data_IF_258716730278
#
_entry.id   IF_258716730278
#
_cell.length_a   1.000
_cell.length_b   1.000
_cell.length_c   1.000
_cell.angle_alpha   90.00
_cell.angle_beta   90.00
_cell.angle_gamma   90.00
#
_symmetry.space_group_name_H-M   'P 1'
#
loop_
_entity.id
_entity.type
_entity.pdbx_description
1 polymer ?
#
# COMPACT_ATOMS: atom_id res chain seq x y z
N UNK A 1 18.42 -9.30 19.60
CA UNK A 1 18.65 -8.22 18.37
C UNK A 1 17.52 -7.80 17.48
N UNK A 2 16.80 -6.84 17.94
CA UNK A 2 15.37 -6.35 16.88
C UNK A 2 16.05 -6.48 15.45
N UNK A 3 15.19 -7.14 15.43
CA UNK A 3 15.18 -7.49 13.28
C UNK A 3 14.68 -6.61 12.76
N UNK A 4 15.11 -6.36 11.41
CA UNK A 4 14.61 -5.74 10.74
C UNK A 4 14.29 -6.49 9.59
N UNK A 5 13.49 -6.92 8.98
CA UNK A 5 13.24 -7.87 7.89
C UNK A 5 12.21 -7.15 6.88
N UNK A 6 12.82 -7.57 5.42
CA UNK A 6 12.15 -7.69 3.77
C UNK A 6 12.25 -7.99 2.95
N UNK A 7 11.46 -8.18 2.61
CA UNK A 7 11.33 -9.64 1.17
C UNK A 7 10.60 -8.76 0.20
N UNK A 8 11.16 -9.11 -1.16
CA UNK A 8 10.47 -8.50 -2.47
C UNK A 8 9.58 -9.68 -3.55
N UNK A 9 8.70 -9.31 -3.70
CA UNK A 9 8.38 -10.23 -4.33
C UNK A 9 7.62 -9.88 -6.04
N UNK A 10 7.96 -10.32 -7.13
CA UNK A 10 7.22 -9.88 -8.27
C UNK A 10 6.20 -10.97 -8.62
N UNK A 11 5.45 -10.12 -9.10
CA UNK A 11 4.01 -10.89 -10.17
C UNK A 11 4.02 -10.52 -11.40
N UNK A 12 5.25 -11.38 -12.13
CA UNK A 12 5.89 -11.05 -13.52
C UNK A 12 4.56 -10.98 -14.08
N UNK A 13 3.09 -11.77 -14.92
CA UNK A 13 2.48 -11.51 -15.39
C UNK A 13 1.62 -10.17 -15.30
N UNK A 14 1.15 -9.18 -14.19
CA UNK A 14 0.39 -8.54 -14.08
C UNK A 14 1.38 -6.72 -14.38
N UNK A 15 1.58 -6.35 -14.54
CA UNK A 15 1.91 -5.36 -15.25
C UNK A 15 2.98 -5.40 -14.69
N UNK A 16 4.27 -5.59 -13.90
CA UNK A 16 5.24 -6.22 -12.92
C UNK A 16 5.05 -5.18 -12.05
N UNK A 17 4.02 -5.39 -11.20
CA UNK A 17 3.61 -5.40 -9.49
C UNK A 17 4.50 -6.11 -8.59
N UNK A 18 5.18 -5.17 -7.56
CA UNK A 18 6.16 -5.14 -6.96
C UNK A 18 4.95 -5.61 -5.23
N UNK A 19 5.84 -6.58 -4.52
CA UNK A 19 5.13 -7.11 -3.40
C UNK A 19 6.27 -7.11 -2.51
N UNK A 20 6.30 -5.54 -1.53
CA UNK A 20 7.00 -6.52 -0.56
C UNK A 20 6.16 -6.82 1.18
N UNK A 21 6.96 -7.25 1.54
CA UNK A 21 6.42 -8.59 2.93
C UNK A 21 7.56 -7.71 4.23
N UNK A 22 7.24 -7.12 5.05
CA UNK A 22 8.35 -6.32 6.05
C UNK A 22 7.70 -7.10 7.71
N UNK A 23 9.10 -7.06 7.88
CA UNK A 23 8.90 -7.08 9.75
C UNK A 23 9.80 -6.01 10.58
N UNK A 24 9.49 -4.68 10.80
CA UNK A 24 10.26 -3.77 10.83
C UNK A 24 10.12 -4.03 12.83
N UNK A 25 11.04 -3.72 13.39
CA UNK A 25 11.44 -3.79 14.84
C UNK A 25 11.36 -2.42 15.22
N UNK A 26 12.39 -1.27 14.03
CA UNK A 26 13.12 -0.18 14.39
C UNK A 26 13.41 1.12 13.33
N UNK A 27 12.92 0.57 12.44
CA UNK A 27 12.95 1.32 10.94
C UNK A 27 12.80 2.38 10.87
N UNK A 28 13.19 3.37 10.34
CA UNK A 28 12.48 4.49 9.99
C UNK A 28 13.07 5.04 8.33
N UNK A 29 12.26 5.29 7.51
CA UNK A 29 12.42 5.17 5.61
C UNK A 29 12.72 7.08 5.86
N UNK A 30 13.14 7.54 5.05
CA UNK A 30 13.58 9.07 4.66
C UNK A 30 12.37 9.55 4.09
N UNK A 31 12.14 10.76 3.48
CA UNK A 31 10.91 11.54 2.94
C UNK A 31 11.52 10.73 1.64
N UNK A 32 10.07 10.16 0.84
CA UNK A 32 10.39 9.78 -0.63
C UNK A 32 9.45 9.87 -1.50
N UNK A 33 9.42 9.30 -2.98
CA UNK A 33 7.83 9.03 -3.54
C UNK A 33 8.38 8.50 -4.64
N UNK A 34 7.35 7.52 -5.34
CA UNK A 34 7.78 6.41 -6.59
C UNK A 34 6.58 6.46 -7.70
N UNK A 35 6.76 6.43 -8.67
CA UNK A 35 5.78 6.32 -9.86
C UNK A 35 4.70 5.37 -9.75
N UNK A 36 5.03 4.58 -8.76
CA UNK A 36 3.39 3.69 -8.43
C UNK A 36 2.82 3.90 -7.35
N UNK A 37 1.43 3.38 -7.46
CA UNK A 37 0.30 3.15 -5.96
C UNK A 37 1.15 2.45 -5.03
N UNK A 38 1.43 3.01 -4.20
CA UNK A 38 2.01 1.85 -2.68
C UNK A 38 0.40 1.56 -1.79
N UNK A 39 0.19 0.90 -2.16
CA UNK A 39 -1.17 -0.07 -1.54
C UNK A 39 -0.68 -0.69 -0.38
N UNK A 40 -0.95 -0.83 0.72
CA UNK A 40 -0.43 -1.82 2.00
C UNK A 40 -1.13 -1.97 3.13
N UNK A 41 -1.16 -3.23 3.66
CA UNK A 41 -2.02 -3.86 4.66
C UNK A 41 -1.04 -3.80 6.38
N UNK A 42 -1.41 -3.05 6.97
CA UNK A 42 -0.82 -3.55 8.09
C UNK A 42 -1.24 -4.97 9.46
N UNK A 43 -0.38 -5.61 9.12
CA UNK A 43 -0.81 -6.98 9.80
C UNK A 43 -0.51 -7.14 11.86
N UNK A 44 0.70 -6.15 12.08
CA UNK A 44 0.66 -6.16 13.44
C UNK A 44 1.26 -5.13 13.83
N UNK A 45 1.61 -4.08 15.34
CA UNK A 45 1.91 -2.92 15.26
C UNK A 45 1.26 -1.96 14.37
N UNK A 46 1.96 -0.98 14.38
CA UNK A 46 1.51 0.58 13.65
C UNK A 46 3.21 1.18 12.45
N UNK A 47 2.71 1.81 11.78
CA UNK A 47 3.69 2.91 11.32
C UNK A 47 3.66 3.97 10.99
N UNK A 48 3.95 5.53 10.65
CA UNK A 48 3.73 6.41 10.22
C UNK A 48 4.12 6.56 9.26
N UNK A 49 3.28 7.13 8.17
CA UNK A 49 3.77 7.13 6.57
C UNK A 49 3.82 8.88 6.08
N UNK A 50 3.59 9.69 7.20
CA UNK A 50 3.89 10.84 7.13
C UNK A 50 5.27 11.49 6.83
N UNK A 51 5.55 12.09 5.64
CA UNK A 51 6.53 12.80 5.19
C UNK A 51 7.65 13.65 6.43
N UNK A 52 6.77 14.42 7.76
CA UNK A 52 7.55 14.89 8.96
C UNK A 52 7.73 14.14 9.71
N UNK A 53 6.82 12.56 9.58
CA UNK A 53 6.51 11.48 11.10
C UNK A 53 6.25 12.42 12.18
N UNK A 54 4.68 13.09 11.80
CA UNK A 54 4.02 14.30 13.11
C UNK A 54 2.62 13.65 13.44
N UNK A 55 2.54 11.67 12.80
CA UNK A 55 1.54 11.46 13.04
C UNK A 55 0.39 11.67 12.34
N UNK A 56 0.33 12.49 11.05
CA UNK A 56 -1.00 12.12 10.31
C UNK A 56 -1.13 11.43 9.17
N UNK A 57 0.53 10.49 9.53
CA UNK A 57 0.04 9.42 8.10
C UNK A 57 -0.01 8.10 9.01
N UNK A 58 -0.37 8.23 10.27
CA UNK A 58 -0.58 6.73 11.05
C UNK A 58 -1.17 6.04 10.62
N UNK A 59 -0.84 4.04 10.66
CA UNK A 59 -2.13 3.06 9.95
C UNK A 59 -1.38 2.09 10.74
N UNK A 60 -2.47 1.38 11.53
CA UNK A 60 -2.21 0.29 12.36
C UNK A 60 -3.11 -0.74 11.89
N UNK A 61 -2.53 -1.73 12.66
CA UNK A 61 -3.02 -3.29 12.83
C UNK A 61 -4.65 -3.30 11.94
N UNK A 62 -4.89 -4.04 11.22
CA UNK A 62 -6.26 -4.20 10.51
C UNK A 62 -6.42 -3.27 9.53
N UNK A 63 -5.61 -2.06 9.18
CA UNK A 63 -5.68 -1.11 8.19
C UNK A 63 -4.86 -0.87 6.69
N UNK A 64 -5.54 -0.52 6.18
CA UNK A 64 -4.82 -0.65 4.61
C UNK A 64 -4.28 0.80 4.22
N UNK A 65 -3.14 1.02 3.89
CA UNK A 65 -2.76 2.53 3.62
C UNK A 65 -2.81 2.67 1.63
N UNK A 66 -3.13 3.83 1.36
CA UNK A 66 -3.13 4.06 -0.02
C UNK A 66 -1.77 5.21 0.02
N UNK A 67 -0.96 5.30 -1.23
CA UNK A 67 -0.17 6.64 -1.27
C UNK A 67 -0.12 6.49 -2.83
N UNK A 68 -0.57 7.43 -3.24
CA UNK A 68 -0.80 8.28 -4.72
C UNK A 68 0.68 7.78 -5.36
N UNK A 69 1.14 7.97 -6.53
CA UNK A 69 2.20 8.19 -7.26
C UNK A 69 2.60 9.69 -7.15
N UNK A 70 3.56 9.52 -6.71
CA UNK A 70 4.40 10.93 -6.74
C UNK A 70 3.99 11.80 -5.75
N UNK A 71 3.33 11.05 -4.48
CA UNK A 71 2.98 11.72 -3.18
C UNK A 71 4.31 11.10 -2.39
N UNK A 72 4.82 12.54 -1.93
CA UNK A 72 5.97 12.22 -0.80
C UNK A 72 5.30 11.74 0.35
N UNK A 73 6.08 10.81 0.83
CA UNK A 73 5.47 9.71 2.34
C UNK A 73 7.17 9.42 2.70
N UNK A 74 7.10 8.97 4.01
CA UNK A 74 8.37 8.29 4.56
C UNK A 74 7.26 6.92 5.34
N UNK A 75 8.16 6.56 6.29
CA UNK A 75 7.98 5.35 7.26
C UNK A 75 8.90 4.89 8.26
N UNK A 76 7.67 5.15 9.22
CA UNK A 76 8.10 5.16 10.63
C UNK A 76 7.80 3.94 11.48
N UNK A 77 8.37 3.07 12.54
CA UNK A 77 7.74 2.41 13.41
C UNK A 77 7.23 2.77 14.53
N UNK A 78 5.99 2.90 14.86
CA UNK A 78 5.32 3.21 16.28
C UNK A 78 4.75 2.10 17.15
N UNK A 79 4.83 2.50 18.70
CA UNK A 79 5.42 1.76 19.57
C UNK A 79 6.57 0.79 20.07
N UNK A 80 6.21 -0.16 20.70
CA UNK A 80 7.37 -0.89 21.22
C UNK A 80 7.36 -2.21 20.14
N UNK A 81 5.97 -2.32 19.77
CA UNK A 81 6.27 -4.00 19.15
C UNK A 81 6.17 -4.00 17.64
N UNK A 82 6.91 -4.74 16.81
CA UNK A 82 7.24 -4.72 15.09
C UNK A 82 6.35 -4.25 14.38
N UNK A 83 6.10 -3.60 13.11
CA UNK A 83 5.21 -3.49 12.49
C UNK A 83 5.62 -4.28 11.68
N UNK A 84 4.66 -4.91 11.40
CA UNK A 84 4.40 -5.99 10.53
C UNK A 84 3.51 -5.45 9.24
N UNK A 85 4.07 -5.21 8.21
CA UNK A 85 3.20 -5.34 6.56
C UNK A 85 3.38 -5.26 5.37
N UNK A 86 2.50 -6.36 4.18
CA UNK A 86 2.72 -5.78 3.55
C UNK A 86 2.72 -4.80 2.45
N UNK A 87 2.98 -4.67 1.42
CA UNK A 87 3.29 -3.35 0.29
C UNK A 87 2.82 -4.03 -0.75
N UNK A 88 2.30 -3.51 -1.92
CA UNK A 88 1.98 -3.88 -3.22
C UNK A 88 2.05 -2.52 -4.00
N UNK A 89 3.13 -2.73 -4.98
CA UNK A 89 3.58 -1.22 -5.72
C UNK A 89 2.38 -1.61 -7.19
N UNK A 90 2.24 -0.83 -7.37
CA UNK A 90 1.09 -0.80 -8.49
C UNK A 90 0.92 0.15 -9.65
N UNK A 91 1.59 -0.39 -10.41
CA UNK A 91 1.33 0.29 -11.47
C UNK A 91 0.42 1.36 -12.15
N UNK A 92 -0.34 2.56 -12.21
CA UNK A 92 -1.04 3.35 -12.39
C UNK A 92 -1.57 3.17 -13.56
N UNK A 93 -1.27 2.57 -14.20
CA UNK A 93 -2.03 1.99 -15.77
C UNK A 93 -2.58 0.58 -15.54
N UNK A 94 -1.94 -0.21 -14.58
CA UNK A 94 -2.95 -2.00 -14.31
C UNK A 94 -3.98 -1.27 -13.11
N UNK A 95 -4.05 -0.13 -12.51
CA UNK A 95 -5.51 0.34 -11.65
C UNK A 95 -6.14 0.91 -12.43
N UNK A 96 -6.00 2.00 -13.36
CA UNK A 96 -6.37 2.39 -14.44
C UNK A 96 -7.34 1.44 -15.11
N UNK A 97 -6.68 0.59 -15.59
CA UNK A 97 -7.39 -0.08 -16.12
C UNK A 97 -8.76 -1.48 -15.33
N UNK A 98 -8.18 -2.08 -14.35
CA UNK A 98 -9.59 -2.23 -13.51
C UNK A 98 -10.30 -0.99 -12.92
N UNK A 99 -10.85 0.18 -13.03
CA UNK A 99 -11.76 1.06 -12.67
C UNK A 99 -12.19 1.00 -14.18
N UNK A 100 -11.71 1.30 -15.36
CA UNK A 100 -12.41 1.35 -16.78
C UNK A 100 -13.12 0.09 -17.21
N UNK A 101 -13.03 -1.44 -16.60
CA UNK A 101 -13.60 -2.29 -16.54
C UNK A 101 -15.37 -2.18 -15.69
N UNK A 102 -15.29 -1.14 -14.94
CA UNK A 102 -16.25 -0.61 -14.25
C UNK A 102 -17.06 0.94 -14.77
N UNK A 103 -16.43 1.26 -15.79
CA UNK A 103 -16.68 2.00 -16.54
C UNK A 103 -16.23 3.32 -15.40
N UNK A 104 -15.41 3.47 -14.47
CA UNK A 104 -15.13 4.53 -13.73
C UNK A 104 -13.89 4.78 -13.85
N UNK A 105 -13.26 6.08 -13.29
CA UNK A 105 -11.68 6.43 -13.37
C UNK A 105 -11.30 6.19 -11.88
N UNK A 106 -10.41 5.94 -12.18
CA UNK A 106 -9.31 5.99 -10.44
C UNK A 106 -9.69 7.46 -9.73
N UNK A 107 -10.57 7.53 -8.34
CA UNK A 107 -10.08 9.12 -7.86
C UNK A 107 -8.68 9.52 -7.57
N UNK A 108 -8.89 11.06 -8.19
CA UNK A 108 -8.15 11.81 -7.26
C UNK A 108 -7.86 12.06 -5.79
N UNK A 109 -7.07 11.12 -5.21
CA UNK A 109 -6.89 10.95 -3.64
C UNK A 109 -5.33 10.65 -3.25
N UNK A 110 -4.89 11.56 -2.18
CA UNK A 110 -3.69 11.82 -1.67
C UNK A 110 -3.16 10.47 -0.31
N UNK A 111 -2.66 10.56 0.35
CA UNK A 111 -2.50 9.17 1.47
C UNK A 111 -3.63 8.76 1.76
N UNK A 112 -4.27 7.68 2.01
CA UNK A 112 -5.79 7.62 2.43
C UNK A 112 -5.64 6.26 3.61
N UNK A 113 -6.34 6.55 4.83
CA UNK A 113 -6.20 5.25 5.23
C UNK A 113 -7.59 4.53 5.83
N UNK A 114 -7.68 3.26 4.95
CA UNK A 114 -9.05 2.94 4.54
C UNK A 114 -8.61 1.87 5.79
N UNK A 115 -10.63 1.47 6.46
CA UNK A 115 -11.18 0.59 7.17
C UNK A 115 -11.54 -0.60 6.49
N UNK A 116 -11.30 -1.06 6.27
CA UNK A 116 -11.79 -2.61 5.23
C UNK A 116 -11.30 -3.82 5.48
N UNK A 117 -11.40 -4.78 6.99
CA UNK A 117 -11.34 -5.72 6.85
C UNK A 117 -11.46 -6.87 6.00
N UNK A 118 -12.33 -6.67 5.01
CA UNK A 118 -12.35 -7.89 3.57
C UNK A 118 -11.02 -7.56 2.64
N UNK A 119 -10.77 -5.98 2.38
CA UNK A 119 -9.21 -5.69 1.53
C UNK A 119 -8.11 -5.68 2.26
N UNK A 120 -7.91 -5.88 3.27
CA UNK A 120 -6.84 -6.25 4.62
C UNK A 120 -6.36 -7.81 4.47
N UNK A 121 -7.47 -8.25 4.60
CA UNK A 121 -7.49 -9.96 4.50
C UNK A 121 -7.16 -10.17 3.27
N UNK A 122 -7.39 -10.40 1.98
CA UNK A 122 -6.95 -10.48 0.59
C UNK A 122 -6.06 -9.87 0.61
N UNK A 123 -5.41 -8.84 0.59
CA UNK A 123 -3.77 -8.14 0.34
C UNK A 123 -2.68 -9.02 1.34
N UNK A 124 -2.81 -9.06 2.74
CA UNK A 124 -2.47 -10.07 3.30
C UNK A 124 -2.22 -11.59 2.82
N UNK A 125 -3.49 -12.16 2.47
CA UNK A 125 -3.77 -13.36 2.10
C UNK A 125 -2.66 -13.44 1.13
N UNK A 126 -3.22 -12.83 0.08
CA UNK A 126 -2.57 -12.54 -1.61
C UNK A 126 -0.77 -12.54 -1.39
N UNK A 127 0.21 -11.65 -0.70
CA UNK A 127 1.30 -11.42 -0.19
C UNK A 127 1.62 -12.96 0.18
N UNK A 128 1.27 -13.08 1.21
CA UNK A 128 1.26 -14.82 2.04
C UNK A 128 1.49 -15.96 0.69
N UNK A 129 0.48 -15.85 -0.55
CA UNK A 129 0.52 -16.96 -1.38
C UNK A 129 1.97 -16.54 -2.13
N UNK A 130 2.25 -15.44 -2.35
CA UNK A 130 3.35 -15.21 -3.47
C UNK A 130 4.32 -15.54 -2.43
N UNK A 131 4.85 -15.55 -1.21
CA UNK A 131 5.92 -16.38 -0.40
C UNK A 131 5.75 -17.67 -0.70
N UNK A 132 4.77 -18.65 -0.97
CA UNK A 132 4.48 -19.65 -0.40
C UNK A 132 4.84 -20.34 -1.56
N UNK A 133 5.98 -21.10 -1.76
CA UNK A 133 6.72 -21.99 -2.54
C UNK A 133 5.68 -23.11 -3.23
N UNK A 134 4.63 -23.71 -2.75
CA UNK A 134 3.66 -24.50 -3.34
C UNK A 134 2.67 -23.62 -4.09
N UNK A 135 2.18 -22.39 -3.69
CA UNK A 135 1.42 -21.78 -4.46
C UNK A 135 1.69 -21.75 -6.07
N UNK A 136 0.43 -22.11 -6.72
CA UNK A 136 0.40 -21.57 -8.04
C UNK A 136 0.49 -20.41 -8.69
N UNK A 137 0.62 -20.03 -10.15
CA UNK A 137 0.41 -18.38 -10.86
C UNK A 137 -1.32 -18.86 -11.01
N UNK A 138 -2.14 -19.97 -11.04
CA UNK A 138 -3.32 -19.37 -10.78
C UNK A 138 -4.12 -18.90 -9.82
N UNK A 139 -3.48 -19.59 -8.24
CA UNK A 139 -3.35 -18.79 -6.75
C UNK A 139 -3.43 -17.82 -7.01
N UNK A 140 -2.03 -17.17 -7.38
CA UNK A 140 -1.52 -15.97 -7.44
C UNK A 140 -2.89 -14.80 -8.16
N UNK A 141 -2.66 -15.43 -9.50
CA UNK A 141 -3.98 -14.53 -10.29
C UNK A 141 -5.35 -14.55 -9.61
N UNK A 142 -6.07 -15.41 -9.14
CA UNK A 142 -7.37 -15.32 -8.35
C UNK A 142 -7.28 -14.47 -7.02
N UNK A 143 -6.34 -14.70 -5.93
CA UNK A 143 -5.82 -13.74 -4.99
C UNK A 143 -5.72 -12.31 -5.79
N UNK A 144 -4.84 -11.81 -6.65
CA UNK A 144 -4.79 -10.36 -7.10
C UNK A 144 -6.05 -10.03 -7.73
N UNK A 145 -6.83 -10.72 -8.40
CA UNK A 145 -7.92 -10.46 -9.27
C UNK A 145 -9.01 -10.05 -7.81
N UNK A 146 -9.02 -10.91 -7.11
CA UNK A 146 -9.85 -10.46 -5.82
C UNK A 146 -9.29 -9.52 -4.96
N UNK A 147 -8.42 -8.90 -5.01
CA UNK A 147 -7.85 -7.31 -4.34
C UNK A 147 -7.94 -6.22 -5.48
N UNK A 148 -7.81 -6.31 -6.09
CA UNK A 148 -8.32 -5.45 -7.08
C UNK A 148 -9.32 -5.08 -7.38
N UNK A 149 -10.31 -6.34 -7.50
CA UNK A 149 -11.79 -6.09 -7.07
C UNK A 149 -12.38 -5.05 -6.00
N UNK A 150 -11.83 -5.33 -5.00
CA UNK A 150 -12.06 -5.23 -3.18
C UNK A 150 -11.58 -3.31 -3.41
N UNK A 151 -10.29 -3.19 -4.06
CA UNK A 151 -10.25 -1.78 -4.22
C UNK A 151 -10.85 -0.90 -5.16
N UNK A 152 -11.12 -1.20 -6.12
CA UNK A 152 -12.48 -0.26 -6.79
C UNK A 152 -13.52 -0.39 -6.47
N UNK A 153 -14.42 -1.45 -5.86
CA UNK A 153 -15.14 -1.88 -5.15
C UNK A 153 -14.94 -0.41 -3.96
N UNK A 154 -14.14 -0.84 -3.19
CA UNK A 154 -13.76 0.73 -2.00
C UNK A 154 -13.46 1.99 -2.30
N UNK A 155 -12.66 2.19 -2.98
CA UNK A 155 -12.18 3.32 -3.90
C UNK A 155 -13.46 4.33 -4.51
N UNK A 156 -14.48 3.29 -5.13
CA UNK A 156 -15.89 3.64 -5.80
C UNK A 156 -16.72 4.56 -5.30
N UNK A 157 -16.45 4.48 -3.16
CA UNK A 157 -17.62 4.84 -2.55
C UNK A 157 -17.00 6.24 -2.02
N UNK A 158 -15.77 6.63 -2.77
CA UNK A 158 -15.17 7.89 -1.90
C UNK A 158 -15.51 8.96 -2.94
N UNK A 159 -16.32 10.19 -2.53
CA UNK A 159 -16.68 11.32 -3.03
C UNK A 159 -15.32 11.99 -2.89
N UNK A 160 -14.99 12.57 -4.26
CA UNK A 160 -13.99 13.34 -4.36
C UNK A 160 -14.18 14.63 -3.65
N UNK A 161 -13.38 15.11 -2.89
CA UNK A 161 -13.13 16.32 -2.32
C UNK A 161 -12.35 16.86 -2.90
N UNK A 162 -12.44 17.92 -3.52
CA UNK A 162 -11.05 19.06 -4.34
C UNK A 162 -10.25 19.47 -3.40
N UNK A 163 -9.41 18.80 -2.38
CA UNK A 163 -8.05 19.25 -1.77
C UNK A 163 -6.94 19.26 -2.07
N UNK A 164 -6.01 20.28 -2.28
CA UNK A 164 -5.02 20.08 -2.73
C UNK A 164 -3.59 18.76 -1.79
N UNK A 165 -3.09 18.00 -2.61
CA UNK A 165 -1.62 17.33 -2.01
C UNK A 165 -0.32 18.07 -1.89
N UNK A 166 -0.14 18.25 -1.33
CA UNK A 166 1.38 19.18 -0.58
C UNK A 166 2.38 18.48 -1.72
N UNK A 167 2.62 19.47 -2.74
CA UNK A 167 3.56 19.21 -3.82
C UNK A 167 5.21 19.31 -3.79
N UNK A 168 6.11 18.47 -3.79
CA UNK A 168 7.42 18.37 -3.99
C UNK A 168 7.85 19.47 -3.85
N UNK A 169 7.45 20.63 -4.19
CA UNK A 169 7.95 22.13 -4.25
C UNK A 169 7.61 22.52 -3.11
N UNK A 170 6.74 22.18 -2.37
CA UNK A 170 6.75 22.41 -0.56
C UNK A 170 7.61 21.88 0.51
N UNK A 171 8.66 21.02 -0.24
CA UNK A 171 9.45 20.39 0.71
C UNK A 171 11.10 20.95 0.66
N UNK A 172 10.88 21.61 -0.88
CA UNK A 172 12.35 22.68 -0.57
C UNK A 172 12.71 23.43 -0.19
N UNK A 173 12.46 23.98 1.03
CA UNK A 173 12.50 24.89 2.19
C UNK A 173 13.10 24.09 3.55
N UNK A 174 12.79 23.14 3.78
CA UNK A 174 13.09 22.17 5.29
C UNK A 174 14.69 21.92 5.25
#
# INVERSE_FOLDING_TARGET
MLLNNAQFYAVGNRGGVEVLIADFASHKFDAHWHETWSIGAVITGAHDNSPKGNGDGVVTSGQVSLLAPGEVHAGKVLGSDNCKYVMFYVQETELSKAFEQFGQRVPLISHMTVNSPELHQELVQCAMQLAEPSSTMFDIDVCWTRCMGLLVERLSQIVIVDDLSPKVEDFRNL
#
